data_IF_282966558054
#
_entry.id   IF_282966558054
#
_cell.length_a   1.000
_cell.length_b   1.000
_cell.length_c   1.000
_cell.angle_alpha   90.00
_cell.angle_beta   90.00
_cell.angle_gamma   90.00
#
_symmetry.space_group_name_H-M   'P 1'
#
loop_
_entity.id
_entity.type
_entity.pdbx_description
1 polymer ?
#
# COMPACT_ATOMS: atom_id res chain seq x y z
N UNK A 1 -49.52 6.09 7.97
CA UNK A 1 -48.53 5.06 6.49
C UNK A 1 -48.53 6.55 5.16
N UNK A 2 -46.77 6.84 5.60
CA UNK A 2 -46.20 7.55 4.30
C UNK A 2 -45.56 6.67 4.07
N UNK A 3 -45.34 5.88 2.58
CA UNK A 3 -43.96 5.32 1.98
C UNK A 3 -42.87 5.92 1.38
N UNK A 4 -42.06 5.02 1.74
CA UNK A 4 -40.59 4.54 1.08
C UNK A 4 -39.50 5.62 0.82
N UNK A 5 -38.51 5.68 1.56
CA UNK A 5 -37.64 5.74 1.35
C UNK A 5 -36.84 6.52 -0.35
N UNK A 6 -36.42 7.68 -0.24
CA UNK A 6 -35.30 7.76 -1.61
C UNK A 6 -33.96 6.51 -1.47
N UNK A 7 -33.97 5.79 -2.11
CA UNK A 7 -33.07 4.57 -2.43
C UNK A 7 -31.71 5.62 -2.94
N UNK A 8 -30.90 5.81 -2.00
CA UNK A 8 -29.78 6.22 -3.33
C UNK A 8 -29.09 5.18 -4.00
N UNK A 9 -28.61 5.71 -5.12
CA UNK A 9 -28.52 4.92 -6.30
C UNK A 9 -27.11 5.20 -6.70
N UNK A 10 -25.82 4.79 -6.15
CA UNK A 10 -24.58 4.79 -6.41
C UNK A 10 -23.98 3.96 -7.79
N UNK A 11 -24.02 5.22 -8.73
CA UNK A 11 -23.52 4.57 -10.15
C UNK A 11 -22.34 5.02 -10.50
N UNK A 12 -21.49 4.63 -10.99
CA UNK A 12 -20.19 5.11 -11.87
C UNK A 12 -20.99 5.37 -13.30
N UNK A 13 -20.48 6.62 -13.99
CA UNK A 13 -20.79 7.64 -15.02
C UNK A 13 -19.55 7.81 -16.06
N UNK A 14 -19.42 7.29 -16.70
CA UNK A 14 -18.64 7.75 -17.86
C UNK A 14 -18.87 9.62 -18.34
N UNK A 15 -17.75 10.31 -17.96
CA UNK A 15 -18.05 11.93 -18.65
C UNK A 15 -18.09 11.65 -19.82
N UNK A 16 -17.41 10.92 -21.00
CA UNK A 16 -17.77 11.14 -22.37
C UNK A 16 -19.33 10.03 -22.99
N UNK A 17 -19.17 9.21 -22.39
CA UNK A 17 -20.27 8.46 -22.57
C UNK A 17 -21.44 8.61 -21.02
N UNK A 18 -22.22 8.68 -21.09
CA UNK A 18 -23.31 8.51 -20.04
C UNK A 18 -23.49 7.09 -19.69
N UNK A 19 -23.10 6.00 -19.87
CA UNK A 19 -23.39 5.06 -19.45
C UNK A 19 -22.69 5.03 -17.76
N UNK A 20 -23.60 3.84 -17.14
CA UNK A 20 -23.84 3.89 -15.55
C UNK A 20 -22.96 2.56 -15.27
N UNK A 21 -22.68 2.06 -14.22
CA UNK A 21 -22.53 0.44 -13.84
C UNK A 21 -22.95 0.92 -12.34
N UNK A 22 -23.57 -0.80 -12.44
CA UNK A 22 -23.74 -0.61 -10.84
C UNK A 22 -22.10 -0.92 -9.95
N UNK A 23 -22.32 -1.00 -8.82
CA UNK A 23 -20.69 -1.54 -7.98
C UNK A 23 -20.22 -3.11 -8.04
N UNK A 24 -20.84 -3.84 -8.96
CA UNK A 24 -20.72 -5.20 -9.23
C UNK A 24 -20.07 -5.03 -10.27
N UNK A 25 -19.68 -3.49 -10.93
CA UNK A 25 -19.46 -3.65 -12.42
C UNK A 25 -20.41 -3.92 -13.71
N UNK A 26 -21.65 -3.91 -13.69
CA UNK A 26 -22.29 -4.79 -14.27
C UNK A 26 -23.16 -3.44 -14.81
N UNK A 27 -23.36 -3.39 -16.23
CA UNK A 27 -23.86 -2.23 -17.01
C UNK A 27 -25.22 -1.98 -16.53
N UNK A 28 -25.84 -0.77 -16.15
CA UNK A 28 -26.85 -0.47 -15.37
C UNK A 28 -27.69 0.37 -16.12
N UNK A 29 -26.70 1.62 -17.19
CA UNK A 29 -28.09 1.73 -18.04
C UNK A 29 -26.73 2.30 -19.44
N UNK A 30 -26.87 2.47 -21.10
CA UNK A 30 -26.70 2.65 -21.86
C UNK A 30 -27.62 3.66 -22.27
N UNK A 31 -27.40 4.85 -22.21
CA UNK A 31 -28.79 5.59 -22.82
C UNK A 31 -28.50 5.55 -24.97
N UNK A 32 -29.91 5.41 -25.58
CA UNK A 32 -29.57 5.44 -26.46
C UNK A 32 -29.34 4.11 -27.56
N UNK A 33 -28.85 3.29 -26.22
CA UNK A 33 -28.18 2.05 -26.89
C UNK A 33 -29.43 0.57 -26.82
N UNK A 34 -30.59 1.27 -26.53
CA UNK A 34 -32.07 0.63 -26.41
C UNK A 34 -32.88 0.14 -27.99
N UNK A 35 -32.21 1.15 -28.69
CA UNK A 35 -32.72 1.47 -30.33
C UNK A 35 -31.52 0.87 -31.54
N UNK A 36 -30.27 -0.05 -30.67
CA UNK A 36 -28.86 -0.50 -31.53
C UNK A 36 -29.28 -2.47 -31.83
N UNK A 37 -29.80 -2.47 -32.75
CA UNK A 37 -30.21 -3.66 -33.25
C UNK A 37 -28.61 -4.66 -32.46
N UNK A 38 -29.25 -5.92 -31.93
CA UNK A 38 -28.51 -6.83 -31.75
C UNK A 38 -27.16 -6.36 -30.31
N UNK A 39 -27.69 -4.94 -30.26
CA UNK A 39 -26.81 -4.49 -28.53
C UNK A 39 -27.21 -5.55 -27.41
N UNK A 40 -26.28 -6.07 -27.08
CA UNK A 40 -26.12 -6.56 -25.61
C UNK A 40 -25.74 -6.09 -24.29
N UNK A 41 -26.08 -5.54 -23.54
CA UNK A 41 -25.88 -4.94 -22.47
C UNK A 41 -25.01 -5.58 -21.73
N UNK A 42 -25.11 -6.89 -21.38
CA UNK A 42 -24.29 -8.03 -20.47
C UNK A 42 -23.06 -8.12 -21.05
N UNK A 43 -22.68 -7.57 -22.45
CA UNK A 43 -20.92 -7.71 -22.98
C UNK A 43 -20.28 -6.51 -22.64
N UNK A 44 -20.85 -5.81 -21.88
CA UNK A 44 -20.09 -4.39 -21.98
C UNK A 44 -20.40 -3.82 -20.25
N UNK A 45 -20.07 -4.71 -19.38
CA UNK A 45 -19.82 -4.83 -18.37
C UNK A 45 -18.66 -4.20 -17.99
N UNK A 46 -18.13 -3.25 -16.97
CA UNK A 46 -16.39 -3.33 -16.40
C UNK A 46 -16.13 -4.65 -16.60
N UNK A 47 -14.39 -4.13 -16.69
CA UNK A 47 -13.66 -5.50 -16.45
C UNK A 47 -13.67 -5.92 -14.88
N UNK A 48 -13.40 -7.02 -14.75
CA UNK A 48 -13.69 -7.99 -13.16
C UNK A 48 -11.65 -7.93 -13.06
N UNK A 49 -11.18 -7.20 -11.95
CA UNK A 49 -10.16 -7.29 -11.44
C UNK A 49 -10.33 -8.10 -10.04
N UNK A 50 -8.41 -8.91 -9.77
CA UNK A 50 -9.09 -10.30 -8.81
C UNK A 50 -8.73 -8.92 -7.70
N UNK A 51 -9.28 -9.20 -6.23
CA UNK A 51 -8.79 -8.79 -5.08
C UNK A 51 -9.23 -9.62 -4.33
N UNK A 52 -7.91 -10.04 -3.33
CA UNK A 52 -7.71 -10.62 -1.98
C UNK A 52 -7.60 -9.24 -0.75
N UNK A 53 -8.87 -9.35 0.22
CA UNK A 53 -8.28 -9.11 1.56
C UNK A 53 -7.29 -9.45 2.54
N UNK A 54 -6.59 -9.08 2.79
CA UNK A 54 -5.59 -10.18 3.85
C UNK A 54 -6.35 -10.10 5.31
N UNK A 55 -5.59 -10.64 6.52
CA UNK A 55 -6.25 -10.79 7.43
C UNK A 55 -5.66 -9.81 8.19
N UNK A 56 -4.59 -8.76 8.05
CA UNK A 56 -4.33 -7.51 8.33
C UNK A 56 -5.28 -6.03 7.92
N UNK A 57 -6.23 -6.76 6.80
CA UNK A 57 -7.27 -5.21 6.67
C UNK A 57 -6.57 -5.06 5.27
N UNK A 58 -5.65 -5.36 4.95
CA UNK A 58 -5.09 -4.59 3.26
C UNK A 58 -5.86 -5.02 1.83
N UNK A 59 -5.68 -4.22 0.85
CA UNK A 59 -6.47 -4.79 -0.38
C UNK A 59 -5.55 -5.03 -1.27
N UNK A 60 -5.41 -6.44 -1.61
CA UNK A 60 -4.48 -6.62 -2.57
C UNK A 60 -5.24 -6.92 -3.85
N UNK A 61 -4.90 -6.19 -4.91
CA UNK A 61 -4.78 -6.51 -6.70
C UNK A 61 -4.33 -6.91 -7.64
N UNK A 62 -5.14 -8.25 -8.66
CA UNK A 62 -4.04 -8.90 -9.44
C UNK A 62 -4.46 -8.52 -10.46
N UNK A 63 -4.13 -8.18 -11.58
CA UNK A 63 -4.42 -7.61 -12.90
C UNK A 63 -4.42 -8.56 -14.16
N UNK A 64 -4.04 -9.92 -13.62
CA UNK A 64 -4.40 -10.85 -14.71
C UNK A 64 -6.07 -11.01 -15.08
N UNK A 65 -6.06 -11.66 -16.75
CA UNK A 65 -7.28 -11.61 -17.32
C UNK A 65 -7.34 -12.79 -17.20
N UNK A 66 -8.88 -13.25 -16.72
CA UNK A 66 -9.41 -14.54 -16.94
C UNK A 66 -9.26 -15.27 -15.34
N UNK A 67 -8.78 -16.64 -14.96
CA UNK A 67 -8.99 -17.41 -13.69
C UNK A 67 -7.08 -16.90 -13.10
N UNK A 68 -6.94 -16.36 -12.17
CA UNK A 68 -5.60 -16.19 -11.30
C UNK A 68 -5.53 -17.64 -10.70
N UNK A 69 -3.78 -17.89 -11.76
CA UNK A 69 -2.84 -19.27 -11.62
C UNK A 69 -2.13 -19.22 -10.04
N UNK A 70 -2.51 -17.81 -9.49
CA UNK A 70 -1.67 -17.30 -8.43
C UNK A 70 -2.63 -17.48 -7.18
N UNK A 71 -2.36 -18.19 -6.20
CA UNK A 71 -2.84 -17.95 -4.71
C UNK A 71 -2.24 -17.30 -3.55
N UNK A 72 -2.82 -16.42 -3.00
CA UNK A 72 -1.89 -15.78 -1.86
C UNK A 72 -1.32 -16.63 -0.84
N UNK A 73 -1.85 -17.51 -0.21
CA UNK A 73 -0.89 -18.85 0.33
C UNK A 73 0.08 -19.39 -0.32
N UNK A 74 0.48 -19.43 -1.43
CA UNK A 74 1.40 -20.10 -2.20
C UNK A 74 2.33 -18.76 -2.57
N UNK A 75 1.99 -17.35 -2.59
CA UNK A 75 3.27 -16.52 -2.89
C UNK A 75 3.40 -15.80 -1.84
N UNK A 76 2.96 -15.70 -0.61
CA UNK A 76 3.20 -14.64 0.57
C UNK A 76 2.31 -15.43 2.18
N UNK A 77 2.99 -17.15 1.70
CA UNK A 77 2.85 -18.16 2.67
C UNK A 77 1.59 -17.69 3.68
N UNK A 78 2.68 -17.27 5.02
CA UNK A 78 1.28 -16.72 6.31
C UNK A 78 1.94 -15.05 6.52
N UNK A 79 2.58 -14.65 5.60
CA UNK A 79 2.74 -13.61 6.42
C UNK A 79 1.79 -12.21 7.24
N UNK A 80 0.53 -12.59 6.35
CA UNK A 80 -0.89 -11.54 7.36
C UNK A 80 -0.95 -12.60 8.22
N UNK A 81 -0.71 -13.51 8.73
CA UNK A 81 -0.78 -14.22 10.57
C UNK A 81 0.69 -13.57 11.07
N UNK A 82 1.79 -13.11 10.51
CA UNK A 82 2.73 -13.18 11.23
C UNK A 82 2.42 -12.24 12.45
N UNK A 83 2.89 -11.98 13.66
CA UNK A 83 3.03 -10.85 14.83
C UNK A 83 3.43 -9.75 14.20
N UNK A 84 4.50 -9.46 13.43
CA UNK A 84 3.95 -8.12 13.17
C UNK A 84 3.23 -7.50 11.95
N UNK A 85 2.36 -8.66 11.67
CA UNK A 85 1.34 -7.46 11.15
C UNK A 85 0.29 -7.91 11.99
N UNK A 86 0.13 -8.77 12.34
CA UNK A 86 -0.98 -8.98 13.75
C UNK A 86 -1.55 -8.14 14.88
N UNK A 87 -0.11 -7.96 15.67
CA UNK A 87 -0.21 -7.15 16.66
C UNK A 87 -0.65 -5.57 16.57
N UNK A 88 -1.04 -5.41 15.21
CA UNK A 88 -1.79 -3.70 15.07
C UNK A 88 -2.87 -4.58 14.76
N UNK A 89 -3.74 -3.17 15.10
CA UNK A 89 -5.49 -3.33 14.45
C UNK A 89 -5.01 -2.06 13.30
N UNK A 90 -4.79 -2.31 12.39
CA UNK A 90 -4.37 -1.21 11.27
C UNK A 90 -5.94 0.02 10.90
N UNK A 91 -7.10 -1.11 11.11
CA UNK A 91 -8.32 -0.15 10.77
C UNK A 91 -8.81 0.44 11.89
N UNK A 92 -8.80 -0.13 13.36
CA UNK A 92 -9.21 0.29 14.38
C UNK A 92 -8.51 1.28 15.16
N UNK A 93 -7.42 1.07 15.11
CA UNK A 93 -6.04 1.71 15.73
C UNK A 93 -5.47 2.94 14.92
N UNK A 94 -5.69 3.08 13.60
CA UNK A 94 -4.85 3.76 12.76
C UNK A 94 -6.07 4.77 11.89
N UNK A 95 -5.86 6.21 11.32
CA UNK A 95 -6.83 6.69 10.43
C UNK A 95 -5.85 7.44 9.16
N UNK A 96 -6.24 7.32 7.92
CA UNK A 96 -5.18 8.17 6.86
C UNK A 96 -5.15 9.47 7.48
N UNK A 97 -3.78 9.61 7.30
CA UNK A 97 -3.35 11.35 7.26
C UNK A 97 -3.40 12.16 6.38
N UNK A 98 -2.24 11.51 5.63
CA UNK A 98 -2.16 12.00 4.37
C UNK A 98 -1.23 11.71 3.13
N UNK A 99 -1.06 11.65 1.72
CA UNK A 99 -0.64 11.25 1.09
C UNK A 99 0.52 12.44 0.20
N UNK A 100 1.76 11.66 0.15
CA UNK A 100 2.66 12.08 -0.56
C UNK A 100 3.74 11.41 -2.34
N UNK A 101 4.15 12.07 -2.63
CA UNK A 101 4.57 11.24 -4.08
C UNK A 101 6.01 11.99 -4.50
N UNK A 102 7.22 11.25 -5.05
CA UNK A 102 8.17 11.34 -5.29
C UNK A 102 8.68 11.05 -6.67
N UNK A 103 9.17 11.30 -7.76
CA UNK A 103 9.59 10.75 -8.81
C UNK A 103 11.05 10.41 -8.47
N UNK A 104 11.43 9.43 -9.20
CA UNK A 104 12.96 9.67 -9.18
C UNK A 104 13.13 8.83 -11.30
N UNK A 105 14.31 9.97 -11.56
CA UNK A 105 15.12 9.29 -12.67
C UNK A 105 16.13 7.67 -12.72
N UNK A 106 15.52 6.81 -11.57
CA UNK A 106 15.83 5.60 -11.61
C UNK A 106 14.93 4.46 -12.35
N UNK A 107 15.10 3.38 -12.92
CA UNK A 107 14.72 2.17 -12.60
C UNK A 107 14.41 1.61 -11.74
N UNK A 108 13.16 0.96 -11.64
CA UNK A 108 12.31 0.31 -10.40
C UNK A 108 12.88 -0.28 -9.54
N UNK A 109 13.88 -1.58 -10.38
CA UNK A 109 14.36 -2.63 -9.77
C UNK A 109 15.36 -1.91 -9.30
N UNK A 110 16.29 -0.81 -9.27
CA UNK A 110 17.48 -0.42 -8.16
C UNK A 110 16.95 0.51 -6.93
N UNK A 111 15.28 1.11 -7.31
CA UNK A 111 14.58 1.54 -6.06
C UNK A 111 14.28 0.58 -5.04
N UNK A 112 14.22 -0.37 -5.69
CA UNK A 112 13.71 -1.71 -4.82
C UNK A 112 15.29 -1.98 -4.11
N UNK A 113 15.92 -2.29 -5.23
CA UNK A 113 17.52 -2.57 -4.59
C UNK A 113 18.34 -1.60 -3.14
N UNK A 114 18.00 -0.63 -3.80
CA UNK A 114 18.30 0.67 -2.59
C UNK A 114 17.40 0.50 -1.19
N UNK A 115 16.50 -0.12 -1.84
CA UNK A 115 15.21 -0.10 -0.02
C UNK A 115 15.04 -0.98 0.63
N UNK A 116 15.58 -2.42 -0.41
CA UNK A 116 15.96 -3.48 0.81
C UNK A 116 17.38 -3.46 1.16
N UNK A 117 18.19 -2.61 1.35
CA UNK A 117 19.74 -2.76 2.08
C UNK A 117 19.77 -1.36 2.58
N UNK A 118 20.98 -1.73 3.27
CA UNK A 118 21.46 -0.92 4.39
C UNK A 118 22.80 -0.40 4.90
N UNK A 119 23.44 -0.97 3.65
CA UNK A 119 24.87 -0.38 3.18
C UNK A 119 25.14 0.56 2.82
N UNK A 120 24.64 1.35 2.56
CA UNK A 120 24.39 3.06 2.08
C UNK A 120 24.17 3.75 3.40
N UNK A 121 23.05 3.03 4.50
CA UNK A 121 22.70 3.94 5.67
C UNK A 121 23.76 4.61 6.64
N UNK A 122 25.08 4.09 6.57
CA UNK A 122 25.72 4.46 7.73
C UNK A 122 26.68 5.74 6.77
N UNK A 123 26.64 6.07 5.89
CA UNK A 123 27.13 6.88 4.96
C UNK A 123 26.19 7.80 4.88
N UNK A 124 25.31 7.76 4.33
CA UNK A 124 24.00 8.63 3.29
C UNK A 124 22.56 9.08 4.34
N UNK A 125 22.49 7.89 5.34
CA UNK A 125 21.77 8.81 6.86
C UNK A 125 21.74 8.85 8.13
N UNK A 126 22.34 9.94 8.26
CA UNK A 126 22.83 10.15 9.58
C UNK A 126 21.81 9.83 10.85
N UNK A 127 20.67 10.73 10.39
CA UNK A 127 19.70 10.02 11.36
C UNK A 127 19.44 8.40 11.80
N UNK A 128 19.25 7.58 10.73
CA UNK A 128 19.46 6.40 10.50
C UNK A 128 20.47 5.70 11.41
N UNK A 129 21.67 6.01 10.97
CA UNK A 129 23.04 5.63 11.88
C UNK A 129 22.78 6.14 13.10
N UNK A 130 22.14 7.42 13.26
CA UNK A 130 22.05 7.95 14.94
C UNK A 130 21.53 6.97 15.69
N UNK A 131 20.29 6.28 15.61
CA UNK A 131 19.28 5.88 15.93
C UNK A 131 19.06 3.73 16.23
N UNK A 132 19.84 3.32 14.61
CA UNK A 132 19.82 1.85 14.55
C UNK A 132 20.76 1.69 14.98
N UNK A 133 21.02 0.29 15.35
CA UNK A 133 22.22 -0.55 15.59
C UNK A 133 22.16 -1.55 13.89
N UNK A 134 22.98 -0.65 12.80
CA UNK A 134 23.00 -0.91 11.60
C UNK A 134 23.94 -2.30 12.22
N UNK A 135 24.95 -3.05 12.70
CA UNK A 135 25.66 -3.96 12.74
C UNK A 135 24.92 -5.55 13.02
N UNK A 136 23.36 -5.01 13.21
CA UNK A 136 22.45 -6.37 13.76
C UNK A 136 21.37 -6.12 13.10
N UNK A 137 21.36 -5.45 11.95
CA UNK A 137 20.08 -5.21 10.80
C UNK A 137 20.70 -6.06 9.96
N UNK A 138 19.36 -6.76 9.69
CA UNK A 138 19.50 -8.05 8.69
C UNK A 138 17.99 -7.89 7.91
N UNK A 139 17.79 -8.39 6.29
CA UNK A 139 16.91 -8.91 6.01
C UNK A 139 16.44 -10.00 5.66
N UNK A 140 15.56 -10.64 5.88
CA UNK A 140 15.51 -11.90 5.76
C UNK A 140 14.34 -12.64 4.91
N UNK A 141 14.58 -12.57 3.61
CA UNK A 141 13.85 -13.04 2.77
C UNK A 141 12.72 -14.09 3.26
N UNK A 142 11.51 -14.15 2.47
CA UNK A 142 10.63 -15.32 2.87
C UNK A 142 9.57 -15.46 1.77
N UNK A 143 9.69 -16.68 0.80
CA UNK A 143 8.67 -16.50 -0.44
C UNK A 143 8.93 -15.33 -1.27
N UNK A 144 7.57 -14.46 -0.95
CA UNK A 144 7.54 -13.18 -1.96
C UNK A 144 7.53 -11.74 -1.24
N UNK A 145 7.81 -11.84 0.29
CA UNK A 145 8.11 -10.88 0.84
C UNK A 145 9.56 -10.78 2.29
N UNK A 146 9.92 -9.93 2.28
CA UNK A 146 10.90 -9.54 2.99
C UNK A 146 10.65 -8.96 4.54
N UNK A 147 11.42 -9.87 5.72
CA UNK A 147 11.55 -8.52 6.66
C UNK A 147 12.58 -8.49 7.12
N UNK A 148 12.81 -6.95 7.29
CA UNK A 148 13.50 -6.00 8.05
C UNK A 148 13.46 -5.90 9.37
N UNK A 149 14.64 -6.70 9.89
CA UNK A 149 15.15 -6.84 11.23
C UNK A 149 15.31 -5.34 11.96
N UNK A 150 15.08 -4.56 12.60
CA UNK A 150 15.97 -3.50 13.13
C UNK A 150 16.09 -3.42 14.38
N UNK A 151 17.16 -3.19 14.85
CA UNK A 151 17.40 -2.47 16.20
C UNK A 151 18.13 -1.38 16.72
N UNK A 152 17.63 -0.58 17.86
CA UNK A 152 17.98 0.77 18.45
C UNK A 152 19.26 0.24 19.05
N UNK A 153 20.12 1.40 18.89
CA UNK A 153 21.50 1.31 19.71
C UNK A 153 21.59 1.54 21.27
N UNK A 154 20.39 2.05 21.96
CA UNK A 154 20.12 2.17 23.03
C UNK A 154 18.19 1.36 23.29
N UNK A 155 18.95 0.99 24.05
CA UNK A 155 17.21 0.60 24.97
C UNK A 155 16.33 1.76 25.86
N UNK A 156 16.98 2.85 24.98
CA UNK A 156 16.37 4.15 25.53
C UNK A 156 14.84 4.26 25.56
N UNK A 157 14.11 3.55 24.74
CA UNK A 157 13.05 3.38 24.78
C UNK A 157 12.41 1.80 23.73
N UNK A 158 11.64 1.17 25.15
CA UNK A 158 10.68 0.13 24.76
C UNK A 158 9.75 0.56 24.22
N UNK A 159 10.07 1.82 23.25
CA UNK A 159 8.57 2.47 22.78
C UNK A 159 8.64 2.54 21.02
N UNK A 160 9.72 2.59 20.76
CA UNK A 160 9.86 2.22 19.22
C UNK A 160 10.13 1.04 18.81
N UNK A 161 8.57 0.26 18.97
CA UNK A 161 8.79 -0.65 18.24
C UNK A 161 8.46 -0.29 16.87
N UNK A 162 9.39 -0.73 15.49
CA UNK A 162 9.38 -0.78 13.99
C UNK A 162 9.64 -2.27 13.28
N UNK A 163 8.72 -2.22 12.25
CA UNK A 163 8.47 -3.46 11.57
C UNK A 163 8.64 -3.21 10.58
N UNK A 164 9.51 -3.31 9.67
CA UNK A 164 9.09 -3.29 7.77
C UNK A 164 8.65 -4.52 7.51
N UNK A 165 8.10 -4.54 6.30
CA UNK A 165 7.51 -5.85 5.87
C UNK A 165 7.32 -5.29 4.38
N UNK A 166 8.40 -5.78 3.35
CA UNK A 166 8.53 -5.44 1.99
C UNK A 166 7.58 -6.96 1.22
N UNK A 167 6.69 -6.45 0.11
CA UNK A 167 5.97 -6.93 -0.89
C UNK A 167 6.64 -6.95 -1.59
N UNK A 168 6.91 -8.10 -2.62
CA UNK A 168 7.35 -7.85 -3.81
C UNK A 168 5.95 -8.18 -4.76
N UNK A 169 5.83 -6.95 -5.62
CA UNK A 169 7.17 -6.48 -6.49
C UNK A 169 7.68 -5.11 -5.95
N UNK A 170 6.30 -4.67 -5.39
CA UNK A 170 6.78 -3.03 -4.97
C UNK A 170 6.06 -2.28 -4.11
N UNK A 171 5.90 -2.87 -2.84
CA UNK A 171 5.19 -2.91 -2.17
C UNK A 171 5.83 -2.76 -0.74
N UNK A 172 5.66 -2.08 0.23
CA UNK A 172 5.74 -2.00 2.04
C UNK A 172 5.27 -1.59 2.50
N UNK A 173 4.96 -2.23 3.92
CA UNK A 173 4.30 -1.46 5.21
C UNK A 173 5.56 -1.41 5.81
N UNK A 174 5.17 -0.52 6.59
CA UNK A 174 6.10 -0.22 7.70
C UNK A 174 5.39 0.35 8.72
N UNK A 175 4.78 0.20 9.77
CA UNK A 175 4.43 0.11 11.15
C UNK A 175 5.12 0.43 12.35
N UNK A 176 4.90 1.20 13.27
CA UNK A 176 5.59 1.58 14.18
C UNK A 176 3.93 1.98 14.97
N UNK A 177 3.92 1.88 16.58
CA UNK A 177 3.13 1.95 17.49
C UNK A 177 2.50 3.15 17.39
N UNK A 178 2.82 4.84 17.03
CA UNK A 178 2.03 5.83 16.42
C UNK A 178 2.19 6.13 15.20
N UNK A 179 2.23 5.44 13.90
CA UNK A 179 2.52 5.57 12.54
C UNK A 179 2.72 4.39 11.75
N UNK A 180 1.86 4.23 10.74
CA UNK A 180 2.05 3.27 9.59
C UNK A 180 2.44 3.42 7.99
N UNK A 181 3.03 3.59 7.40
CA UNK A 181 2.70 3.72 5.92
C UNK A 181 3.40 2.48 4.91
N UNK A 182 1.91 2.84 4.02
CA UNK A 182 2.16 2.14 2.69
C UNK A 182 2.78 2.86 1.95
N UNK A 183 4.52 2.21 1.59
CA UNK A 183 4.70 2.57 0.20
C UNK A 183 4.62 1.96 -0.91
N UNK A 184 4.67 2.57 -2.38
CA UNK A 184 4.65 1.79 -3.50
C UNK A 184 5.41 2.04 -4.90
N UNK A 185 7.00 1.39 -4.76
CA UNK A 185 7.57 1.77 -5.76
C UNK A 185 6.76 1.82 -7.50
N UNK A 186 6.47 2.27 -8.34
CA UNK A 186 5.80 2.40 -9.21
C UNK A 186 6.80 2.90 -10.46
N UNK A 187 6.90 1.83 -11.40
CA UNK A 187 7.32 1.47 -12.73
C UNK A 187 6.31 2.55 -13.35
N UNK A 188 7.41 3.49 -13.88
CA UNK A 188 7.08 4.64 -14.91
C UNK A 188 7.00 4.35 -16.52
N UNK A 189 8.29 4.49 -15.96
CA UNK A 189 9.26 3.31 -17.68
C UNK A 189 10.12 3.31 -17.23
N UNK A 190 11.00 2.51 -18.58
CA UNK A 190 12.45 1.42 -18.19
C UNK A 190 13.27 2.45 -17.57
N UNK A 191 13.68 3.88 -17.82
CA UNK A 191 14.37 4.90 -16.94
C UNK A 191 13.99 6.14 -15.61
N UNK A 192 12.39 5.77 -15.49
CA UNK A 192 12.08 6.27 -14.25
C UNK A 192 10.74 5.85 -13.40
N UNK A 193 10.86 6.27 -11.82
CA UNK A 193 9.75 5.57 -11.29
C UNK A 193 9.18 6.23 -10.40
N UNK A 194 8.11 6.18 -9.93
CA UNK A 194 7.39 6.68 -8.68
C UNK A 194 7.37 6.21 -7.31
N UNK A 195 7.81 6.55 -6.06
CA UNK A 195 7.33 5.87 -5.07
C UNK A 195 6.48 6.79 -4.16
N UNK A 196 5.34 6.38 -4.30
CA UNK A 196 3.88 6.80 -3.43
C UNK A 196 3.74 6.52 -2.10
N UNK A 197 3.25 7.35 -1.11
CA UNK A 197 3.54 7.21 0.40
C UNK A 197 1.92 7.67 0.57
N UNK A 198 1.30 6.71 1.49
CA UNK A 198 0.16 6.69 2.18
C UNK A 198 0.36 6.38 3.65
N UNK A 199 0.07 7.87 4.32
CA UNK A 199 0.59 7.89 5.81
C UNK A 199 -0.84 7.64 6.66
N UNK A 200 -0.42 7.19 7.54
CA UNK A 200 -1.68 6.62 8.89
C UNK A 200 -1.10 7.31 9.67
N UNK A 201 -2.28 7.42 11.10
CA UNK A 201 -1.59 8.21 11.79
C UNK A 201 -2.50 7.58 13.01
N UNK A 202 -1.38 6.96 14.13
CA UNK A 202 -2.45 6.37 15.62
C UNK A 202 -2.97 7.25 16.32
N UNK A 203 -4.62 7.02 16.72
CA UNK A 203 -5.65 7.49 17.29
C UNK A 203 -4.83 8.38 18.43
N UNK A 204 -4.43 7.52 18.94
CA UNK A 204 -3.41 8.03 20.38
C UNK A 204 -2.45 8.91 20.27
N UNK A 205 -1.55 8.66 18.99
CA UNK A 205 -0.60 9.92 18.56
C UNK A 205 -0.63 11.59 19.03
N UNK A 206 0.42 12.11 19.64
CA UNK A 206 -0.11 13.93 19.42
C UNK A 206 0.36 14.11 18.41
N UNK A 207 0.35 15.55 17.99
CA UNK A 207 1.05 16.48 17.10
C UNK A 207 2.51 16.13 17.16
N UNK A 208 3.08 16.13 18.21
CA UNK A 208 4.31 15.83 18.33
C UNK A 208 5.32 14.93 17.75
N UNK A 209 4.44 14.38 18.35
CA UNK A 209 4.87 12.44 18.56
C UNK A 209 4.67 12.14 16.46
N UNK A 210 3.69 12.62 16.24
CA UNK A 210 3.11 11.93 14.78
C UNK A 210 4.12 12.79 13.64
N UNK A 211 4.48 14.59 13.82
CA UNK A 211 5.55 14.95 12.80
C UNK A 211 6.67 14.72 13.16
N UNK A 212 7.30 14.34 14.60
CA UNK A 212 8.80 14.12 14.60
C UNK A 212 8.99 12.53 13.70
N UNK A 213 7.99 11.92 13.59
CA UNK A 213 7.90 10.74 13.13
C UNK A 213 7.79 10.65 11.55
N UNK A 214 7.18 11.43 11.13
CA UNK A 214 6.55 11.66 9.88
C UNK A 214 7.87 12.30 9.26
N UNK A 215 8.37 13.69 9.87
CA UNK A 215 9.64 14.14 9.00
C UNK A 215 11.41 13.51 9.59
N UNK A 216 11.06 12.26 10.14
CA UNK A 216 12.36 11.19 9.46
C UNK A 216 12.18 10.65 8.62
N UNK A 217 11.03 9.59 7.98
CA UNK A 217 10.95 9.15 7.60
C UNK A 217 10.56 9.78 6.18
N UNK A 218 10.21 11.33 5.72
CA UNK A 218 10.23 12.06 4.18
C UNK A 218 12.12 12.08 4.63
N UNK A 219 12.57 12.65 5.51
CA UNK A 219 14.48 12.87 5.44
C UNK A 219 15.06 11.98 5.09
N UNK A 220 14.53 10.51 5.21
CA UNK A 220 14.85 9.42 4.86
C UNK A 220 15.04 9.49 3.36
N UNK A 221 13.46 9.54 2.46
CA UNK A 221 13.21 9.15 1.48
C UNK A 221 13.95 10.02 0.54
N UNK A 222 14.35 11.64 0.90
CA UNK A 222 14.79 12.58 -0.12
C UNK A 222 16.62 11.80 0.09
N UNK A 223 17.24 11.50 1.23
CA UNK A 223 18.54 11.21 1.07
C UNK A 223 18.17 10.13 -0.06
N UNK A 224 17.65 9.28 -0.18
CA UNK A 224 17.75 8.16 -1.31
C UNK A 224 17.20 8.55 -2.26
N UNK A 225 17.20 9.54 -2.51
CA UNK A 225 16.25 10.03 -4.56
C UNK A 225 17.95 10.23 -5.43
#
# INVERSE_FOLDING_TARGET
MISSGSAIRLFITSDSQPWSYGLKGNSAKAPRFETVPDFDKTQHSLFPIHVYIDKAGFVWVNLQAGETDVKWEDEYEKVDEDPRMQDFDFTAEFKFDHYWEMELDANWKGVIENYNECYHCATSHPLINGVSDLSRYRVEPKARYMEHHIFNKVDADSQFRRTITYFYPTASVMVTDKFFYIQRMIPVSTTSSKIENEVYRHRDATDEEFENINAFYRQVLDEDK
#
